data_IF_639222660817
#
_entry.id   IF_639222660817
#
_cell.length_a   1.000
_cell.length_b   1.000
_cell.length_c   1.000
_cell.angle_alpha   90.00
_cell.angle_beta   90.00
_cell.angle_gamma   90.00
#
_symmetry.space_group_name_H-M   'P 1'
#
loop_
_entity.id
_entity.type
_entity.pdbx_description
1 polymer ?
#
# COMPACT_ATOMS: atom_id res chain seq x y z
N UNK A 1 17.56 12.20 -21.37
CA UNK A 1 16.97 13.73 -21.68
C UNK A 1 17.09 13.96 -19.57
N UNK A 2 17.88 14.73 -19.23
CA UNK A 2 17.48 15.40 -17.48
C UNK A 2 15.73 15.52 -17.53
N UNK A 3 15.45 15.09 -16.44
CA UNK A 3 13.61 15.10 -16.60
C UNK A 3 12.55 14.41 -17.12
N UNK A 4 13.20 12.98 -17.61
CA UNK A 4 12.42 11.97 -18.29
C UNK A 4 12.05 11.55 -16.82
N UNK A 5 10.44 10.38 -17.04
CA UNK A 5 10.00 9.79 -16.40
C UNK A 5 11.17 8.66 -15.76
N UNK A 6 11.71 7.99 -16.68
CA UNK A 6 12.71 7.26 -16.29
C UNK A 6 13.37 7.74 -15.47
N UNK A 7 14.25 9.15 -15.59
CA UNK A 7 15.00 9.49 -14.88
C UNK A 7 14.87 10.46 -13.35
N UNK A 8 13.78 10.28 -13.68
CA UNK A 8 12.90 10.48 -12.09
C UNK A 8 13.07 9.61 -11.37
N UNK A 9 12.18 7.95 -12.48
CA UNK A 9 11.99 7.21 -11.43
C UNK A 9 13.31 6.28 -11.08
N UNK A 10 14.95 6.61 -11.50
CA UNK A 10 15.82 6.48 -11.16
C UNK A 10 16.49 6.97 -9.86
N UNK A 11 16.55 8.27 -10.17
CA UNK A 11 16.42 9.24 -8.68
C UNK A 11 15.53 8.80 -7.31
N UNK A 12 14.30 8.96 -7.58
CA UNK A 12 13.71 7.80 -6.82
C UNK A 12 14.30 6.50 -6.01
N UNK A 13 14.22 5.73 -6.59
CA UNK A 13 14.98 4.63 -5.95
C UNK A 13 16.24 4.81 -5.60
N UNK A 14 17.16 5.40 -6.23
CA UNK A 14 18.24 5.98 -5.24
C UNK A 14 18.20 6.58 -4.64
N UNK A 15 17.52 7.35 -3.98
CA UNK A 15 17.27 8.22 -2.58
C UNK A 15 16.24 7.57 -1.57
N UNK A 16 16.03 6.12 -2.27
CA UNK A 16 15.57 5.35 -1.11
C UNK A 16 16.35 4.22 -0.94
N UNK A 17 17.70 3.72 -1.53
CA UNK A 17 17.82 2.43 -1.76
C UNK A 17 17.93 1.66 -0.49
N UNK A 18 18.39 2.09 0.80
CA UNK A 18 18.90 2.06 1.92
C UNK A 18 17.49 0.74 2.38
N UNK A 19 16.09 1.54 1.97
CA UNK A 19 15.01 0.90 2.10
C UNK A 19 14.70 0.07 1.18
N UNK A 20 14.89 -0.43 0.31
CA UNK A 20 15.09 -1.14 -0.58
C UNK A 20 15.82 -2.74 -0.46
N UNK A 21 16.74 -1.94 0.06
CA UNK A 21 17.98 -3.59 0.65
C UNK A 21 17.74 -3.97 1.75
N UNK A 22 16.51 -2.98 2.50
CA UNK A 22 16.54 -3.74 3.94
C UNK A 22 16.53 -4.95 3.63
N UNK A 23 15.98 -6.08 3.07
CA UNK A 23 15.49 -7.32 2.65
C UNK A 23 16.85 -8.35 2.49
N UNK A 24 17.97 -8.13 2.83
CA UNK A 24 19.09 -8.45 2.37
C UNK A 24 19.91 -8.44 4.35
N UNK A 25 19.64 -7.61 5.47
CA UNK A 25 19.93 -7.44 6.29
C UNK A 25 18.63 -8.20 7.35
N UNK A 26 17.68 -8.33 6.83
CA UNK A 26 16.06 -8.68 7.73
C UNK A 26 15.69 -9.70 6.80
N UNK A 27 16.11 -11.28 7.17
CA UNK A 27 15.17 -12.50 6.66
C UNK A 27 13.95 -12.12 6.86
N UNK A 28 13.21 -11.54 8.40
CA UNK A 28 11.68 -11.32 8.67
C UNK A 28 11.09 -10.33 7.42
N UNK A 29 11.97 -9.71 6.24
CA UNK A 29 11.36 -8.71 5.80
C UNK A 29 11.10 -9.22 4.35
N UNK A 30 10.10 -9.42 3.74
CA UNK A 30 10.38 -10.06 2.04
C UNK A 30 10.80 -9.19 1.40
N UNK A 31 11.27 -9.87 0.45
CA UNK A 31 12.00 -8.99 -0.85
C UNK A 31 11.07 -7.81 -1.42
N UNK A 32 9.34 -7.90 -1.95
CA UNK A 32 8.60 -7.55 -2.14
C UNK A 32 7.44 -7.28 -1.42
N UNK A 33 6.78 -6.60 -1.71
CA UNK A 33 5.36 -5.95 -1.03
C UNK A 33 4.44 -6.34 -1.97
N UNK A 34 4.21 -7.52 -2.64
CA UNK A 34 3.19 -8.05 -2.97
C UNK A 34 1.94 -8.57 -2.34
N UNK A 35 1.84 -8.82 -1.50
CA UNK A 35 1.72 -9.40 0.00
C UNK A 35 0.53 -8.44 0.01
N UNK A 36 1.31 -7.27 0.63
CA UNK A 36 0.65 -5.47 1.26
C UNK A 36 0.00 -5.43 0.32
N UNK A 37 0.17 -5.31 -0.81
CA UNK A 37 -0.22 -4.86 -1.95
C UNK A 37 -1.75 -5.71 -2.51
N UNK A 38 -1.58 -7.05 -2.30
CA UNK A 38 -2.80 -7.64 -2.39
C UNK A 38 -3.45 -7.74 -1.25
N UNK A 39 -3.37 -7.16 -0.15
CA UNK A 39 -4.44 -7.04 1.31
C UNK A 39 -4.76 -5.63 1.07
N UNK A 40 -4.78 -5.08 0.14
CA UNK A 40 -4.46 -3.18 0.22
C UNK A 40 -5.38 -3.35 -1.32
N UNK A 41 -5.57 -3.98 -1.98
CA UNK A 41 -6.45 -4.17 -3.66
C UNK A 41 -7.60 -4.30 -3.36
N UNK A 42 -8.34 -5.15 -3.03
CA UNK A 42 -10.04 -5.05 -2.71
C UNK A 42 -10.35 -3.72 -2.48
N UNK A 43 -9.98 -3.29 -1.66
CA UNK A 43 -10.22 -1.41 -1.29
C UNK A 43 -9.97 -0.37 -2.38
N UNK A 44 -8.42 -0.67 -3.08
CA UNK A 44 -8.72 0.19 -4.03
C UNK A 44 -9.20 0.32 -5.15
N UNK A 45 -9.69 -1.24 -5.38
CA UNK A 45 -10.92 -1.58 -6.30
C UNK A 45 -12.36 -1.28 -6.30
N UNK A 46 -12.40 -1.03 -4.64
CA UNK A 46 -13.49 -1.11 -3.74
C UNK A 46 -13.82 0.35 -3.59
N UNK A 47 -13.35 1.44 -4.00
CA UNK A 47 -13.22 2.62 -3.96
C UNK A 47 -14.30 3.48 -5.16
N UNK A 48 -14.19 2.47 -6.13
CA UNK A 48 -14.84 3.16 -7.19
C UNK A 48 -16.20 2.79 -7.28
N UNK A 49 -16.74 1.65 -6.68
CA UNK A 49 -18.29 0.94 -6.45
C UNK A 49 -18.69 1.29 -5.08
N UNK A 50 -18.11 2.20 -4.27
CA UNK A 50 -19.11 2.99 -3.15
C UNK A 50 -19.36 4.02 -2.91
N UNK A 51 -20.61 4.15 -4.44
CA UNK A 51 -21.33 5.17 -4.64
C UNK A 51 -21.82 6.16 -3.39
N UNK A 52 -22.20 5.65 -2.53
CA UNK A 52 -22.26 5.69 -1.34
C UNK A 52 -21.64 6.71 -0.02
N UNK A 53 -20.69 6.39 -0.23
CA UNK A 53 -19.26 6.96 0.47
C UNK A 53 -19.22 8.50 0.33
N UNK A 54 -20.31 8.99 0.08
CA UNK A 54 -20.52 11.02 0.09
C UNK A 54 -19.95 11.62 0.98
N UNK A 55 -19.78 10.92 2.11
CA UNK A 55 -19.08 12.25 3.44
C UNK A 55 -17.59 11.34 4.03
N UNK A 56 -16.81 12.44 3.89
CA UNK A 56 -15.44 12.26 5.40
C UNK A 56 -16.19 11.60 6.36
N UNK A 57 -17.16 11.61 7.32
CA UNK A 57 -17.38 10.86 8.13
C UNK A 57 -17.52 9.72 8.21
N UNK A 58 -18.58 9.18 6.60
CA UNK A 58 -18.95 8.04 6.28
C UNK A 58 -17.29 7.48 6.06
N UNK A 59 -16.48 7.91 5.09
CA UNK A 59 -15.58 7.18 5.29
C UNK A 59 -14.34 7.15 5.92
N UNK A 60 -14.31 7.71 7.04
CA UNK A 60 -13.82 7.59 8.05
C UNK A 60 -14.45 6.34 8.94
N UNK A 61 -15.66 6.21 9.03
CA UNK A 61 -16.09 4.94 9.96
C UNK A 61 -16.40 3.33 8.99
N UNK A 62 -15.81 4.01 7.42
CA UNK A 62 -15.44 2.87 6.76
C UNK A 62 -14.50 1.87 6.76
N UNK A 63 -13.49 2.92 6.60
CA UNK A 63 -11.67 2.43 6.98
C UNK A 63 -11.61 1.71 8.88
N UNK A 64 -12.74 2.39 9.50
CA UNK A 64 -12.30 1.72 10.68
C UNK A 64 -12.66 0.45 10.73
N UNK A 65 -14.16 -0.06 10.30
CA UNK A 65 -14.70 -1.40 10.09
C UNK A 65 -13.77 -2.44 9.20
N UNK A 66 -13.06 -2.05 8.21
CA UNK A 66 -11.91 -2.44 7.22
C UNK A 66 -11.05 -2.70 7.83
N UNK A 67 -10.50 -2.12 8.50
CA UNK A 67 -9.45 -2.04 9.08
C UNK A 67 -9.79 -3.49 10.48
N UNK A 68 -10.66 -3.21 10.81
CA UNK A 68 -10.97 -3.89 12.18
C UNK A 68 -11.25 -5.67 11.25
N UNK A 69 -12.12 -5.67 10.32
CA UNK A 69 -12.44 -6.77 9.60
C UNK A 69 -11.23 -7.27 9.18
N UNK A 70 -9.92 -6.58 8.48
CA UNK A 70 -8.64 -7.14 7.98
C UNK A 70 -7.69 -7.75 9.26
N UNK A 71 -7.41 -6.85 10.04
CA UNK A 71 -7.04 -7.84 11.30
C UNK A 71 -7.26 -8.83 12.23
N UNK A 72 -8.89 -8.77 11.95
CA UNK A 72 -9.42 -10.39 12.61
C UNK A 72 -8.94 -11.34 11.63
N UNK A 73 -8.75 -11.12 10.31
CA UNK A 73 -8.53 -12.41 8.90
C UNK A 73 -7.36 -12.68 9.06
N UNK A 74 -6.67 -11.68 9.87
CA UNK A 74 -4.55 -11.61 10.10
C UNK A 74 -4.44 -12.68 11.38
N UNK A 75 -5.67 -12.70 11.89
CA UNK A 75 -5.33 -13.08 13.59
C UNK A 75 -6.20 -14.45 13.90
N UNK A 76 -6.97 -14.97 12.81
CA UNK A 76 -7.77 -15.63 13.01
C UNK A 76 -7.39 -17.13 12.25
#
# INVERSE_FOLDING_TARGET
PEGSAIAKALDYSLKRWIALTRYLEDRAVPIDNNWCENQIRPWALGRSNWLFAGSLRSGKRAAAIMSLIQSARLNG
#
